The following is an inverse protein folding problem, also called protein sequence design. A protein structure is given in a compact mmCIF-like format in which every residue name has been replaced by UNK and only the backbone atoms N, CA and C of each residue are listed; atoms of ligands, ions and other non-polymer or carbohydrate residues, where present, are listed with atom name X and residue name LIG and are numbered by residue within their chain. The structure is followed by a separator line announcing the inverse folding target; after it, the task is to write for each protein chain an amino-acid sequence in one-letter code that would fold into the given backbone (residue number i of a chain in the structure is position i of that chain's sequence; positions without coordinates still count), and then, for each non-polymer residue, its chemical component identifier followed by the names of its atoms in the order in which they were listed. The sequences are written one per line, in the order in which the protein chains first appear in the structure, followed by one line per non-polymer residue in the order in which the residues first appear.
data_IF_569260314796
#
_entry.id   IF_569260314796
#
_cell.length_a   1.000
_cell.length_b   1.000
_cell.length_c   1.000
_cell.angle_alpha   90.00
_cell.angle_beta   90.00
_cell.angle_gamma   90.00
#
_symmetry.space_group_name_H-M   'P 1'
#
loop_
_entity.id
_entity.type
_entity.pdbx_description
1 polymer ?
#
# COMPACT_ATOMS: atom_id res chain seq x y z
N UNK A 1 -12.03 -15.65 11.08
CA UNK A 1 -12.84 -14.56 10.34
C UNK A 1 -11.55 -13.97 9.25
N UNK A 2 -11.77 -14.14 7.96
CA UNK A 2 -10.73 -13.85 6.67
C UNK A 2 -10.17 -12.76 7.69
N UNK A 3 -8.95 -12.58 7.74
CA UNK A 3 -8.42 -11.13 8.42
C UNK A 3 -8.59 -9.93 7.17
N UNK A 4 -9.51 -9.00 7.37
CA UNK A 4 -10.01 -7.99 6.25
C UNK A 4 -8.83 -7.04 6.19
N UNK A 5 -7.57 -6.58 5.11
CA UNK A 5 -6.34 -5.58 5.30
C UNK A 5 -7.23 -4.23 5.15
N UNK A 6 -6.88 -3.67 6.40
CA UNK A 6 -7.05 -2.37 6.47
C UNK A 6 -6.64 -1.39 5.53
N UNK A 7 -5.43 -1.61 6.02
CA UNK A 7 -4.56 -0.24 5.60
C UNK A 7 -3.45 -1.25 4.42
N UNK A 8 -2.58 -0.57 3.44
CA UNK A 8 -1.55 -0.59 3.37
C UNK A 8 -0.47 0.86 3.07
N UNK A 9 1.15 0.83 4.16
CA UNK A 9 1.60 1.63 4.19
C UNK A 9 2.61 1.63 3.45
N UNK A 10 3.25 2.30 2.18
CA UNK A 10 4.64 2.75 1.81
C UNK A 10 5.04 3.86 1.98
N UNK A 11 6.12 3.52 2.69
CA UNK A 11 7.64 4.44 3.14
C UNK A 11 8.74 4.39 2.66
N UNK A 12 9.15 5.62 2.50
CA UNK A 12 10.24 6.03 1.38
C UNK A 12 11.06 5.97 3.00
N UNK A 13 12.61 5.21 3.08
CA UNK A 13 13.85 5.59 3.61
C UNK A 13 14.95 6.11 2.79
N UNK A 14 16.07 6.05 2.84
CA UNK A 14 17.23 5.75 2.46
C UNK A 14 17.98 5.12 1.49
N UNK A 15 17.41 3.61 2.11
CA UNK A 15 17.48 2.29 1.68
C UNK A 15 16.81 1.68 0.52
N UNK A 16 15.63 2.80 -0.03
CA UNK A 16 14.22 2.55 -0.83
C UNK A 16 12.94 2.74 -0.19
N UNK A 17 12.49 1.89 -1.14
CA UNK A 17 10.71 1.92 -0.62
C UNK A 17 10.75 0.90 -0.06
N UNK A 18 9.56 0.45 1.60
CA UNK A 18 9.48 -0.63 1.70
C UNK A 18 7.88 -0.44 2.11
N UNK A 19 6.85 -1.60 2.00
CA UNK A 19 5.63 -1.73 2.09
C UNK A 19 5.17 -2.60 3.76
N UNK A 20 4.32 -2.12 4.37
CA UNK A 20 3.40 -2.76 5.48
C UNK A 20 2.33 -2.95 4.87
N UNK A 21 1.64 -3.84 5.49
CA UNK A 21 -0.19 -4.62 5.18
C UNK A 21 -0.03 -4.52 7.01
N UNK A 22 -1.66 -3.52 7.58
CA UNK A 22 -2.67 -3.88 8.16
C UNK A 22 -3.62 -4.13 8.34
N UNK A 23 -3.98 -5.24 9.53
CA UNK A 23 -5.26 -5.90 9.62
C UNK A 23 -6.50 -5.13 10.78
N UNK A 24 -7.48 -5.35 10.52
CA UNK A 24 -8.76 -4.12 11.29
C UNK A 24 -8.06 -4.59 12.97
N UNK A 25 -7.51 -6.12 13.10
CA UNK A 25 -7.07 -6.73 14.35
C UNK A 25 -5.95 -5.82 15.19
N UNK A 26 -5.10 -5.02 14.86
CA UNK A 26 -3.68 -4.45 14.94
C UNK A 26 -2.26 -5.42 14.65
N UNK A 27 -3.48 -6.46 13.83
CA UNK A 27 -2.10 -7.38 13.70
C UNK A 27 -1.08 -7.02 12.72
N UNK A 28 -0.01 -6.70 12.89
CA UNK A 28 0.76 -6.11 11.71
C UNK A 28 1.58 -7.61 11.28
N UNK A 29 1.19 -7.38 9.43
CA UNK A 29 2.06 -8.61 8.76
C UNK A 29 2.69 -7.49 8.29
N UNK A 30 3.88 -7.57 8.44
CA UNK A 30 5.67 -6.96 7.63
C UNK A 30 5.59 -7.76 6.79
N UNK A 31 5.13 -8.25 5.18
CA UNK A 31 5.30 -8.41 4.32
C UNK A 31 6.54 -7.79 3.65
N UNK A 32 7.39 -8.18 3.44
CA UNK A 32 8.62 -7.64 3.10
C UNK A 32 8.31 -8.21 1.32
N UNK A 33 8.03 -7.80 0.65
CA UNK A 33 7.69 -7.87 -0.74
C UNK A 33 9.05 -7.68 -1.93
N UNK A 34 9.57 -8.52 -2.51
CA UNK A 34 10.42 -7.99 -3.69
C UNK A 34 10.12 -6.55 -3.95
N UNK A 35 12.05 -6.02 -3.71
CA UNK A 35 11.93 -4.60 -4.22
C UNK A 35 11.15 -4.00 -5.91
N UNK A 36 11.00 -5.16 -6.95
CA UNK A 36 10.66 -4.92 -7.50
C UNK A 36 9.02 -4.56 -7.87
N UNK A 37 8.54 -5.76 -7.29
CA UNK A 37 7.12 -5.58 -7.06
C UNK A 37 6.63 -3.95 -5.89
N UNK A 38 7.53 -3.43 -5.12
CA UNK A 38 7.09 -2.44 -4.41
C UNK A 38 7.40 -0.92 -5.31
N UNK A 39 8.21 -0.99 -5.99
CA UNK A 39 8.40 -0.19 -7.03
C UNK A 39 7.38 0.02 -8.26
N UNK A 40 6.86 -1.25 -8.78
CA UNK A 40 5.47 -1.40 -9.53
C UNK A 40 4.34 -0.82 -9.04
N UNK A 41 4.26 -0.97 -7.71
CA UNK A 41 2.90 -0.10 -6.62
C UNK A 41 3.62 1.44 -6.99
N UNK A 42 4.66 1.71 -6.67
CA UNK A 42 4.71 3.40 -6.39
C UNK A 42 4.40 4.59 -7.84
N UNK A 43 4.91 2.97 -8.88
CA UNK A 43 4.78 3.97 -10.30
C UNK A 43 3.80 4.00 -10.29
N UNK A 44 2.51 3.17 -9.84
CA UNK A 44 0.67 3.35 -10.29
C UNK A 44 0.70 4.48 -9.54
N UNK A 45 0.76 4.60 -8.05
CA UNK A 45 0.58 5.69 -7.30
C UNK A 45 0.89 6.79 -7.50
N UNK A 46 2.24 7.06 -8.20
CA UNK A 46 2.56 8.11 -8.96
C UNK A 46 2.27 8.91 -9.57
N UNK A 47 1.57 7.96 -10.62
CA UNK A 47 0.14 7.97 -11.62
C UNK A 47 -0.95 8.08 -11.35
N UNK A 48 -1.10 8.58 -10.36
CA UNK A 48 -2.57 8.60 -9.42
C UNK A 48 -3.39 7.45 -9.61
N UNK A 49 -2.76 6.30 -9.57
CA UNK A 49 -3.65 5.31 -9.98
C UNK A 49 -3.45 3.96 -8.61
N UNK A 50 -4.47 3.06 -8.61
CA UNK A 50 -4.20 2.23 -7.07
C UNK A 50 -3.52 1.07 -7.73
N UNK A 51 -2.62 0.72 -6.96
CA UNK A 51 -1.90 -0.56 -7.59
C UNK A 51 -3.04 -1.85 -7.70
N UNK A 52 -2.73 -2.08 -9.03
CA UNK A 52 -3.67 -3.22 -9.03
C UNK A 52 -4.09 -4.55 -8.11
N UNK A 53 -3.20 -4.77 -7.28
CA UNK A 53 -3.53 -6.23 -6.39
C UNK A 53 -4.27 -5.12 -5.11
N UNK A 54 -4.10 -3.81 -4.54
CA UNK A 54 -4.98 -3.23 -3.76
C UNK A 54 -6.32 -2.84 -4.81
N UNK A 55 -6.50 -3.28 -5.86
CA UNK A 55 -8.17 -2.98 -6.33
C UNK A 55 -9.79 -4.36 -5.68
N UNK A 56 -8.64 -5.18 -5.06
CA UNK A 56 -9.21 -6.23 -4.41
C UNK A 56 -9.68 -5.88 -3.02
N UNK A 57 -10.59 -5.93 -2.65
CA UNK A 57 -11.00 -5.21 -1.07
C UNK A 57 -10.76 -3.88 -0.55
N UNK A 58 -10.32 -2.77 -1.36
CA UNK A 58 -9.88 -1.37 -0.67
C UNK A 58 -9.35 -1.63 -0.01
N UNK A 59 -8.14 -1.74 -0.05
CA UNK A 59 -7.49 -1.28 1.54
C UNK A 59 -6.96 0.20 1.52
N UNK A 60 -7.06 1.34 2.59
CA UNK A 60 -6.72 2.61 2.58
C UNK A 60 -5.48 2.24 1.97
N UNK A 61 -4.72 3.36 1.39
CA UNK A 61 -3.16 3.21 1.22
C UNK A 61 -2.95 4.43 1.27
N UNK A 62 -2.04 4.47 2.16
CA UNK A 62 -0.80 5.41 3.01
C UNK A 62 0.67 5.44 2.31
N UNK A 63 1.12 6.68 2.11
CA UNK A 63 2.25 6.67 1.18
C UNK A 63 3.13 8.09 2.49
N UNK A 64 4.46 7.54 2.97
CA UNK A 64 4.60 8.34 3.91
C UNK A 64 3.66 9.19 4.68
N UNK A 65 2.96 8.09 5.34
CA UNK A 65 2.42 9.21 6.39
C UNK A 65 1.09 9.20 6.06
N UNK A 66 0.56 10.26 4.59
CA UNK A 66 -0.49 10.37 4.14
C UNK A 66 -1.12 9.52 3.51
N UNK A 67 -2.61 9.57 3.16
CA UNK A 67 -3.44 9.33 2.71
C UNK A 67 -3.58 9.18 1.37
N UNK A 68 -3.77 8.43 0.41
CA UNK A 68 -3.47 8.45 -0.87
C UNK A 68 -4.83 8.34 -1.08
N UNK A 69 -5.08 9.24 -2.55
CA UNK A 69 -6.55 8.88 -3.04
C UNK A 69 -6.19 9.25 -5.17
N UNK A 70 -6.74 8.11 -5.53
CA UNK A 70 -6.16 7.91 -6.61
C UNK A 70 -7.17 8.77 -7.52
N UNK A 71 -6.59 9.70 -8.63
CA UNK A 71 -7.25 10.55 -9.38
C UNK A 71 -8.84 10.11 -10.13
N UNK A 72 -9.27 8.57 -10.12
CA UNK A 72 -10.33 7.99 -10.44
C UNK A 72 -11.43 8.18 -9.22
N UNK A 73 -11.10 8.46 -8.32
CA UNK A 73 -11.76 8.46 -7.08
C UNK A 73 -12.02 9.92 -6.56
N UNK A 74 -12.01 11.16 -7.50
CA UNK A 74 -12.42 12.33 -7.03
C UNK A 74 -13.23 12.74 -8.24
#
# INVERSE_FOLDING_TARGET
MPKILDYVEYTKSDDGWTSQKIHDEGDFVMERREQDAIDADIREIEAGARPAWTRLGLPRIIVNGETFRARDED
#
